data_IF_709792585685
#
_entry.id   IF_709792585685
#
_cell.length_a   1.000
_cell.length_b   1.000
_cell.length_c   1.000
_cell.angle_alpha   90.00
_cell.angle_beta   90.00
_cell.angle_gamma   90.00
#
_symmetry.space_group_name_H-M   'P 1'
#
loop_
_entity.id
_entity.type
_entity.pdbx_description
1 polymer ?
#
# COMPACT_ATOMS: atom_id res chain seq x y z
N UNK A 1 10.47 -10.15 5.82
CA UNK A 1 9.29 -9.80 5.14
C UNK A 1 8.72 -8.40 5.87
N UNK A 2 8.70 -7.49 4.71
CA UNK A 2 8.94 -6.13 5.12
C UNK A 2 6.78 -5.97 4.78
N UNK A 3 6.20 -6.28 5.41
CA UNK A 3 4.41 -6.39 5.06
C UNK A 3 4.32 -4.92 5.07
N UNK A 4 4.58 -4.15 4.04
CA UNK A 4 4.23 -2.68 3.61
C UNK A 4 3.08 -2.72 4.04
N UNK A 5 2.78 -1.99 4.76
CA UNK A 5 1.63 -1.41 5.46
C UNK A 5 0.31 -0.89 4.23
N UNK A 6 -0.59 -1.53 4.03
CA UNK A 6 -1.73 -0.60 3.17
C UNK A 6 -1.61 0.98 3.56
N UNK A 7 -1.76 1.66 2.29
CA UNK A 7 -1.56 3.31 2.90
C UNK A 7 -3.28 3.80 3.48
N UNK A 8 -2.88 4.18 4.30
CA UNK A 8 -4.90 4.93 4.71
C UNK A 8 -4.01 6.66 5.04
N UNK A 9 -4.91 7.80 4.71
CA UNK A 9 -4.56 8.79 5.21
C UNK A 9 -6.32 9.07 5.31
N UNK A 10 -6.57 9.31 6.05
CA UNK A 10 -8.24 10.39 6.47
C UNK A 10 -7.49 11.96 6.66
N UNK A 11 -8.38 12.85 6.34
CA UNK A 11 -7.81 14.25 5.92
C UNK A 11 -9.32 14.95 6.02
N UNK A 12 -9.44 15.80 7.07
CA UNK A 12 -10.54 16.44 7.94
C UNK A 12 -9.90 18.14 7.55
N UNK A 13 -10.31 18.98 6.57
CA UNK A 13 -10.40 20.28 6.46
C UNK A 13 -10.74 21.23 7.19
N UNK A 14 -10.34 21.99 8.54
CA UNK A 14 -10.57 23.11 9.46
C UNK A 14 -9.14 23.86 10.05
N UNK A 15 -9.99 24.71 10.45
CA UNK A 15 -8.99 25.35 11.15
C UNK A 15 -7.96 25.00 12.29
N UNK A 16 -7.28 25.12 12.37
CA UNK A 16 -5.97 24.60 13.24
C UNK A 16 -6.22 24.59 14.92
N UNK A 17 -7.12 25.59 15.23
CA UNK A 17 -7.72 25.23 16.59
C UNK A 17 -8.97 24.35 17.00
N UNK A 18 -9.56 23.90 15.92
CA UNK A 18 -10.82 23.22 15.98
C UNK A 18 -10.44 22.07 16.21
N UNK A 19 -11.56 21.30 17.16
CA UNK A 19 -11.44 19.51 17.13
C UNK A 19 -11.42 18.53 16.44
N UNK A 20 -10.28 18.48 16.35
CA UNK A 20 -9.62 17.12 15.73
C UNK A 20 -11.13 15.76 15.30
N UNK A 21 -11.15 15.37 14.77
CA UNK A 21 -12.23 14.03 14.39
C UNK A 21 -10.84 12.95 14.50
N UNK A 22 -11.83 11.66 15.47
CA UNK A 22 -10.83 10.95 15.81
C UNK A 22 -10.34 10.15 14.49
N UNK A 23 -8.80 10.11 14.81
CA UNK A 23 -8.43 9.15 12.98
C UNK A 23 -8.13 9.72 11.92
N UNK A 24 -8.68 11.25 12.17
CA UNK A 24 -8.29 12.40 11.25
C UNK A 24 -6.51 13.14 11.25
N UNK A 25 -6.13 13.07 9.70
CA UNK A 25 -5.15 14.37 10.16
C UNK A 25 -5.76 15.76 9.74
N UNK A 26 -5.06 16.75 10.20
CA UNK A 26 -5.78 18.31 10.02
C UNK A 26 -5.01 18.77 8.73
N UNK A 27 -5.88 19.14 8.19
CA UNK A 27 -5.22 20.08 6.91
C UNK A 27 -5.88 21.58 7.25
N UNK A 28 -5.07 22.51 7.82
CA UNK A 28 -5.51 23.83 7.92
C UNK A 28 -5.30 24.61 6.97
N UNK A 29 -5.40 24.38 5.48
CA UNK A 29 -4.88 25.50 4.66
C UNK A 29 -4.00 25.43 4.47
N UNK A 30 -2.54 25.09 4.80
CA UNK A 30 -0.89 25.23 4.46
C UNK A 30 -0.84 24.58 3.12
N UNK A 31 0.56 25.09 2.50
CA UNK A 31 1.11 24.84 1.26
C UNK A 31 1.91 23.51 1.27
N UNK A 32 1.28 22.90 0.14
CA UNK A 32 1.97 21.00 0.49
C UNK A 32 3.22 21.46 0.90
N UNK A 33 3.11 19.73 1.81
CA UNK A 33 4.60 20.15 2.17
C UNK A 33 5.00 18.90 3.59
N UNK A 34 5.88 18.56 4.06
CA UNK A 34 5.79 17.60 4.99
C UNK A 34 5.59 18.13 6.66
N UNK A 35 4.44 17.66 7.18
CA UNK A 35 3.50 18.15 8.51
C UNK A 35 4.26 17.54 9.86
N UNK A 36 5.21 16.99 10.05
CA UNK A 36 5.63 16.74 10.78
C UNK A 36 5.44 14.68 11.63
N UNK A 37 3.92 14.94 10.97
CA UNK A 37 3.26 13.46 11.63
C UNK A 37 3.31 12.23 10.16
N UNK A 38 4.58 12.17 9.80
CA UNK A 38 4.60 11.10 8.79
C UNK A 38 4.21 11.35 7.74
N UNK A 39 3.27 12.27 7.21
CA UNK A 39 2.28 12.69 6.22
C UNK A 39 2.76 14.04 5.32
N UNK A 40 3.00 13.90 3.98
CA UNK A 40 3.24 15.13 2.99
C UNK A 40 2.17 15.64 2.51
N UNK A 41 1.31 16.34 2.82
CA UNK A 41 0.47 17.21 1.82
C UNK A 41 0.17 18.70 2.07
N UNK A 42 -0.98 19.16 1.39
CA UNK A 42 -1.39 20.57 1.47
C UNK A 42 -2.13 21.42 0.03
N UNK A 43 -2.02 22.44 0.19
CA UNK A 43 -2.75 23.18 -1.13
C UNK A 43 -1.30 23.68 -2.19
N UNK A 44 -1.96 23.90 -3.20
CA UNK A 44 -0.74 24.63 -4.36
C UNK A 44 -0.59 25.86 -3.78
N UNK A 45 -1.11 26.72 -3.14
CA UNK A 45 -0.97 27.89 -2.39
C UNK A 45 -1.22 28.05 -0.64
N UNK A 46 -1.01 29.16 -0.42
CA UNK A 46 -1.80 28.93 1.39
C UNK A 46 -3.12 28.99 1.34
N UNK A 47 -3.86 28.71 1.34
CA UNK A 47 -5.15 28.44 1.77
C UNK A 47 -6.01 28.46 3.18
N UNK A 48 -5.09 29.20 3.91
CA UNK A 48 -4.98 29.16 5.63
C UNK A 48 -6.22 30.17 6.01
N UNK A 49 -6.51 31.56 5.60
CA UNK A 49 -7.59 32.13 5.51
C UNK A 49 -8.86 32.00 5.10
N UNK A 50 -9.19 30.60 4.33
CA UNK A 50 -10.75 30.23 3.90
C UNK A 50 -11.09 28.85 4.80
N UNK A 51 -10.39 28.55 5.56
CA UNK A 51 -10.53 27.06 6.52
C UNK A 51 -12.20 28.02 7.55
N UNK A 52 -13.08 27.19 7.96
CA UNK A 52 -14.21 27.29 8.26
C UNK A 52 -14.84 25.92 9.11
N UNK A 53 -14.94 26.53 10.59
CA UNK A 53 -15.83 25.75 11.52
C UNK A 53 -17.25 26.55 11.67
N UNK A 54 -18.21 25.52 11.63
CA UNK A 54 -19.51 26.41 11.32
C UNK A 54 -20.04 26.30 13.22
N UNK A 55 -19.78 25.51 13.49
CA UNK A 55 -20.72 25.28 15.12
C UNK A 55 -22.43 24.95 14.76
N UNK A 56 -22.44 24.18 13.99
CA UNK A 56 -24.19 24.19 13.08
C UNK A 56 -24.57 22.88 14.00
N UNK A 57 -25.66 23.07 14.35
CA UNK A 57 -26.60 21.89 14.92
C UNK A 57 -27.14 21.08 14.07
N UNK A 58 -26.81 21.59 12.58
CA UNK A 58 -27.20 20.74 11.03
C UNK A 58 -26.05 19.74 10.70
N UNK A 59 -24.98 20.22 11.77
CA UNK A 59 -23.65 19.22 10.94
C UNK A 59 -23.87 17.53 12.05
N UNK A 60 -23.69 16.54 11.15
CA UNK A 60 -23.45 15.82 11.81
C UNK A 60 -22.81 15.19 12.77
N UNK A 61 -21.40 15.87 12.82
CA UNK A 61 -20.45 15.64 13.78
C UNK A 61 -19.45 16.63 13.10
N UNK A 62 -18.10 16.78 14.10
CA UNK A 62 -17.16 17.79 13.59
C UNK A 62 -16.68 18.04 11.71
N UNK A 63 -16.69 16.21 11.16
CA UNK A 63 -16.11 16.22 9.64
C UNK A 63 -17.00 17.06 8.91
N UNK A 64 -18.22 17.43 9.54
CA UNK A 64 -19.61 17.99 8.51
C UNK A 64 -19.51 19.43 8.94
N UNK A 65 -19.18 19.90 9.83
CA UNK A 65 -18.93 20.77 10.32
C UNK A 65 -17.85 22.03 10.01
N UNK A 66 -17.16 21.30 10.09
CA UNK A 66 -15.80 21.91 9.51
C UNK A 66 -15.20 21.61 7.65
N UNK A 67 -14.87 22.88 6.96
CA UNK A 67 -14.49 23.10 5.62
C UNK A 67 -13.14 23.69 5.27
N UNK A 68 -12.58 23.44 4.47
CA UNK A 68 -12.11 24.92 3.48
C UNK A 68 -12.45 24.42 2.30
N UNK A 69 -12.26 26.05 1.64
CA UNK A 69 -12.86 26.46 0.22
C UNK A 69 -11.24 26.37 -0.51
N UNK A 70 -12.22 25.68 -1.53
CA UNK A 70 -11.49 25.60 -3.01
C UNK A 70 -11.37 26.56 -3.55
N UNK A 71 -12.40 27.05 -3.93
CA UNK A 71 -12.75 28.43 -4.82
C UNK A 71 -12.98 29.77 -4.08
N UNK A 72 -12.11 30.78 -4.39
CA UNK A 72 -12.23 31.96 -3.44
C UNK A 72 -11.59 33.03 -4.24
N UNK A 73 -11.65 34.24 -3.33
CA UNK A 73 -10.29 35.12 -3.69
C UNK A 73 -9.38 34.87 -4.22
N UNK A 74 -8.43 34.98 -4.93
CA UNK A 74 -7.60 34.15 -5.71
C UNK A 74 -7.42 32.63 -6.51
N UNK A 75 -8.67 32.71 -6.68
CA UNK A 75 -8.79 31.10 -7.63
C UNK A 75 -9.15 29.94 -7.99
N UNK A 76 -9.24 28.66 -8.22
CA UNK A 76 -9.27 27.75 -8.14
C UNK A 76 -7.86 27.03 -6.96
N UNK A 77 -8.34 26.31 -6.01
CA UNK A 77 -7.07 25.69 -5.67
C UNK A 77 -7.06 24.43 -6.00
N UNK A 78 -5.86 23.50 -5.87
CA UNK A 78 -5.62 22.01 -5.89
C UNK A 78 -4.86 21.85 -4.35
N UNK A 79 -5.49 20.67 -4.02
CA UNK A 79 -4.90 20.19 -2.75
C UNK A 79 -4.20 18.44 -3.17
N UNK A 80 -3.02 18.43 -2.53
CA UNK A 80 -2.20 16.87 -2.89
C UNK A 80 -1.56 16.53 -1.71
N UNK A 81 -1.26 15.10 -1.55
CA UNK A 81 -1.03 14.53 -1.03
C UNK A 81 -0.18 13.26 -1.28
N UNK A 82 1.00 13.03 -0.96
CA UNK A 82 2.35 12.39 -0.83
C UNK A 82 1.25 10.58 -0.71
N UNK A 83 1.60 9.79 -1.81
CA UNK A 83 1.21 8.66 -1.80
C UNK A 83 1.84 7.77 -2.39
N UNK A 84 2.24 6.11 -2.31
CA UNK A 84 2.78 4.92 -3.17
C UNK A 84 1.95 5.22 -4.41
N UNK A 85 2.74 5.42 -5.56
CA UNK A 85 2.20 4.57 -6.52
C UNK A 85 1.39 3.62 -6.88
N UNK A 86 -0.04 3.68 -7.07
CA UNK A 86 -1.14 2.40 -7.02
C UNK A 86 -2.15 3.09 -6.84
N UNK A 87 -3.21 2.23 -6.54
CA UNK A 87 -4.61 2.11 -6.66
C UNK A 87 -5.29 2.44 -5.35
N UNK A 88 -5.86 3.29 -5.09
CA UNK A 88 -6.63 4.23 -4.32
C UNK A 88 -8.06 4.07 -4.66
N UNK A 89 -9.26 3.72 -3.06
CA UNK A 89 -10.45 4.44 -2.83
C UNK A 89 -10.24 5.24 -1.87
N UNK A 90 -11.43 6.26 -2.56
CA UNK A 90 -11.32 7.61 -2.20
C UNK A 90 -12.62 8.15 -2.27
N UNK A 91 -12.96 8.49 -0.65
CA UNK A 91 -14.29 8.90 -0.58
C UNK A 91 -14.04 10.48 0.01
N UNK A 92 -14.81 11.38 -0.59
CA UNK A 92 -14.66 12.55 -0.30
C UNK A 92 -16.12 13.75 -0.12
N UNK A 93 -16.23 14.29 0.46
CA UNK A 93 -17.43 15.19 0.92
C UNK A 93 -17.14 16.63 1.29
N UNK A 94 -18.05 17.00 0.79
CA UNK A 94 -18.28 18.88 0.18
C UNK A 94 -19.67 19.03 0.83
N UNK A 95 -19.60 20.27 1.55
CA UNK A 95 -20.89 21.06 1.94
C UNK A 95 -20.21 21.66 2.99
N UNK A 96 -21.61 22.72 3.38
CA UNK A 96 -21.45 23.62 4.50
C UNK A 96 -22.76 23.63 4.86
N UNK A 97 -22.77 23.84 6.43
CA UNK A 97 -24.03 23.55 7.23
C UNK A 97 -24.73 25.20 6.98
N UNK A 98 -24.11 25.94 6.62
CA UNK A 98 -24.71 27.38 6.48
C UNK A 98 -25.22 28.34 5.77
N UNK A 99 -24.89 27.39 4.37
CA UNK A 99 -24.72 28.26 2.78
C UNK A 99 -24.88 26.96 1.98
N UNK A 100 -25.96 27.32 1.00
CA UNK A 100 -26.40 26.15 -0.12
C UNK A 100 -26.00 27.46 -1.71
N UNK A 101 -25.41 28.13 -1.63
CA UNK A 101 -24.41 28.88 -2.77
C UNK A 101 -23.13 28.26 -3.35
N UNK A 102 -23.07 26.75 -3.50
CA UNK A 102 -22.41 26.64 -4.23
C UNK A 102 -22.39 25.67 -5.80
N UNK A 103 -21.84 25.37 -6.58
CA UNK A 103 -22.13 24.07 -7.34
C UNK A 103 -20.72 23.02 -6.80
N UNK A 104 -21.10 22.33 -6.22
CA UNK A 104 -20.16 21.13 -6.06
C UNK A 104 -19.61 20.45 -7.59
N UNK A 105 -18.36 20.58 -7.75
CA UNK A 105 -18.27 19.63 -8.83
C UNK A 105 -16.28 19.17 -8.06
N UNK A 106 -16.12 18.22 -7.83
CA UNK A 106 -14.71 18.13 -8.11
C UNK A 106 -14.20 17.03 -8.66
N UNK A 107 -12.77 16.71 -8.70
CA UNK A 107 -12.24 16.12 -9.34
C UNK A 107 -11.14 14.94 -8.47
N UNK A 108 -11.03 14.13 -8.32
CA UNK A 108 -9.39 13.42 -7.91
C UNK A 108 -8.59 12.44 -9.09
N UNK A 109 -7.34 12.65 -8.87
CA UNK A 109 -6.85 12.39 -10.44
C UNK A 109 -7.42 12.62 -11.51
N UNK A 110 -8.27 13.85 -11.64
CA UNK A 110 -8.60 14.12 -12.81
C UNK A 110 -9.97 13.14 -12.96
N UNK A 111 -10.71 12.27 -12.02
CA UNK A 111 -12.36 12.03 -12.26
C UNK A 111 -13.07 12.71 -11.33
N UNK A 112 -14.29 12.67 -12.01
CA UNK A 112 -15.33 13.40 -11.38
C UNK A 112 -15.95 12.62 -10.12
N UNK A 113 -15.61 13.20 -8.69
CA UNK A 113 -15.76 12.21 -7.67
C UNK A 113 -16.88 13.01 -6.86
N UNK A 114 -16.98 14.21 -7.02
CA UNK A 114 -18.55 14.76 -6.24
C UNK A 114 -18.57 15.44 -7.32
N UNK A 115 -20.38 15.63 -7.19
CA UNK A 115 -20.84 16.53 -8.12
C UNK A 115 -22.70 16.34 -7.50
N UNK A 116 -22.89 17.60 -7.18
CA UNK A 116 -24.09 18.28 -6.81
C UNK A 116 -24.72 19.90 -6.91
N UNK A 117 -25.70 20.04 -5.88
CA UNK A 117 -25.75 21.53 -5.77
C UNK A 117 -26.63 22.04 -4.46
N UNK A 118 -26.18 22.12 -3.09
CA UNK A 118 -26.70 22.03 -2.22
C UNK A 118 -28.05 22.72 -2.46
N UNK A 119 -28.98 22.62 -1.47
CA UNK A 119 -30.32 23.37 -1.29
C UNK A 119 -30.55 23.41 0.08
N UNK A 120 -31.21 24.02 0.70
CA UNK A 120 -32.11 24.44 2.22
C UNK A 120 -31.98 23.26 2.61
N UNK A 121 -32.64 22.29 2.02
CA UNK A 121 -32.67 20.64 2.71
C UNK A 121 -31.58 19.47 2.53
N UNK A 122 -30.30 20.24 1.26
CA UNK A 122 -29.48 19.31 1.46
C UNK A 122 -28.53 19.97 1.22
N UNK A 123 -27.56 19.62 2.10
CA UNK A 123 -26.02 20.82 2.64
C UNK A 123 -24.99 20.32 2.11
N UNK A 124 -24.49 18.81 1.90
CA UNK A 124 -23.36 17.58 1.67
C UNK A 124 -23.62 16.39 0.96
N UNK A 125 -22.61 17.05 -0.18
CA UNK A 125 -22.87 15.72 -1.24
C UNK A 125 -21.37 14.78 -1.39
N UNK A 126 -21.45 13.80 -1.41
CA UNK A 126 -20.18 12.74 -1.29
C UNK A 126 -19.70 12.00 -2.32
N UNK A 127 -19.36 10.84 -2.72
CA UNK A 127 -18.51 10.73 -3.98
C UNK A 127 -17.42 9.72 -3.20
N UNK A 128 -17.22 8.36 -3.93
CA UNK A 128 -16.13 7.73 -4.32
C UNK A 128 -15.98 7.22 -4.95
N UNK A 129 -14.61 7.07 -5.25
CA UNK A 129 -13.81 6.48 -6.73
C UNK A 129 -12.58 5.70 -6.47
N UNK A 130 -12.60 5.07 -7.59
CA UNK A 130 -11.30 4.09 -7.62
C UNK A 130 -10.10 5.10 -8.75
N UNK A 131 -9.17 5.08 -7.85
CA UNK A 131 -8.60 5.93 -9.21
C UNK A 131 -6.84 5.89 -8.67
N UNK A 132 -6.11 5.90 -9.99
CA UNK A 132 -4.66 5.18 -10.48
C UNK A 132 -3.67 6.49 -9.78
N UNK A 133 -2.47 6.22 -9.16
CA UNK A 133 -1.85 7.53 -8.68
C UNK A 133 -0.59 6.89 -9.63
N UNK A 134 0.23 7.53 -10.38
CA UNK A 134 1.42 7.24 -10.75
C UNK A 134 2.80 7.97 -10.73
N UNK A 135 2.76 9.47 -9.78
CA UNK A 135 3.79 9.89 -9.73
C UNK A 135 3.77 10.62 -8.21
N UNK A 136 3.61 9.26 -7.66
CA UNK A 136 3.72 9.65 -6.10
C UNK A 136 2.49 11.06 -5.32
N UNK A 137 1.97 10.72 -5.74
CA UNK A 137 0.90 12.48 -5.53
C UNK A 137 -0.58 12.05 -5.97
N UNK A 138 -1.15 12.00 -4.82
CA UNK A 138 -2.83 12.19 -4.84
C UNK A 138 -3.14 13.43 -5.32
N UNK A 139 -4.01 14.31 -6.25
CA UNK A 139 -4.44 15.75 -6.72
C UNK A 139 -6.18 15.53 -6.65
N UNK A 140 -6.41 16.66 -5.31
CA UNK A 140 -7.85 17.03 -5.60
C UNK A 140 -8.17 18.34 -6.15
N UNK A 141 -9.06 18.49 -7.01
CA UNK A 141 -8.76 19.73 -7.71
C UNK A 141 -10.43 20.15 -8.28
N UNK A 142 -10.90 21.30 -8.96
CA UNK A 142 -12.22 21.74 -9.45
C UNK A 142 -12.48 21.26 -10.48
N UNK A 143 -13.28 20.64 -10.60
CA UNK A 143 -13.84 20.39 -12.27
C UNK A 143 -14.74 21.11 -12.99
N UNK A 144 -14.53 21.41 -14.41
CA UNK A 144 -15.51 21.94 -15.23
C UNK A 144 -16.55 22.04 -14.30
N UNK A 145 -17.38 23.32 -14.66
CA UNK A 145 -18.25 24.01 -13.93
C UNK A 145 -18.79 23.89 -12.85
N UNK A 146 -17.99 23.86 -11.76
CA UNK A 146 -18.08 24.05 -10.24
C UNK A 146 -17.79 25.11 -10.03
N UNK A 147 -18.74 25.62 -9.09
CA UNK A 147 -18.69 27.18 -8.08
C UNK A 147 -18.47 27.07 -6.74
N UNK A 148 -17.83 27.34 -6.08
CA UNK A 148 -17.75 28.10 -4.76
C UNK A 148 -16.99 26.47 -4.10
N UNK A 149 -16.17 26.07 -4.66
CA UNK A 149 -16.51 24.37 -4.31
C UNK A 149 -15.61 24.34 -2.70
N UNK A 150 -16.12 23.65 -2.18
CA UNK A 150 -15.69 23.27 -0.46
C UNK A 150 -15.64 21.77 -0.38
N UNK A 151 -14.63 21.04 0.11
CA UNK A 151 -13.97 20.41 0.84
C UNK A 151 -14.01 20.04 2.32
N UNK A 152 -14.86 19.03 3.00
CA UNK A 152 -15.21 18.48 4.48
C UNK A 152 -13.68 18.13 4.90
N UNK A 153 -13.95 16.44 4.33
CA UNK A 153 -13.02 15.85 4.53
C UNK A 153 -12.39 14.65 3.25
N UNK A 154 -11.85 13.86 3.69
CA UNK A 154 -11.35 13.30 2.49
C UNK A 154 -10.83 11.58 3.10
N UNK A 155 -10.94 10.55 2.60
CA UNK A 155 -10.50 9.51 3.37
C UNK A 155 -9.84 8.64 1.83
N UNK A 156 -8.43 8.18 2.21
CA UNK A 156 -7.81 7.82 0.93
C UNK A 156 -7.06 6.47 1.99
N UNK A 157 -7.52 5.29 0.83
CA UNK A 157 -7.42 3.81 1.46
C UNK A 157 -6.43 3.22 -0.11
N UNK A 158 -5.63 2.79 -0.05
CA UNK A 158 -4.81 2.34 -1.24
C UNK A 158 -5.70 1.40 -0.86
N UNK A 159 -6.29 0.60 -2.57
CA UNK A 159 -6.68 -0.62 -2.73
C UNK A 159 -5.98 -1.40 -2.39
N UNK A 160 -5.62 -2.76 -2.08
CA UNK A 160 -5.07 -4.05 -1.98
C UNK A 160 -5.06 -4.06 -3.77
N UNK A 161 -4.63 -3.69 -4.51
CA UNK A 161 -4.45 -4.09 -6.07
C UNK A 161 -3.48 -5.20 -5.36
N UNK A 162 -3.58 -6.23 -5.84
CA UNK A 162 -2.96 -7.08 -7.03
C UNK A 162 -2.47 -6.30 -8.13
N UNK A 163 -1.33 -5.42 -8.37
CA UNK A 163 -0.54 -5.29 -9.09
C UNK A 163 -0.70 -6.29 -10.31
N UNK A 164 -0.18 -6.35 -11.85
CA UNK A 164 -0.26 -7.11 -13.27
C UNK A 164 0.70 -7.87 -11.83
N UNK A 165 0.52 -9.16 -11.64
CA UNK A 165 0.95 -9.82 -10.10
C UNK A 165 1.91 -9.69 -9.50
N UNK A 166 1.69 -8.26 -8.86
CA UNK A 166 2.20 -9.27 -7.40
C UNK A 166 2.17 -10.65 -7.24
N UNK A 167 2.77 -11.32 -7.70
CA UNK A 167 2.69 -12.80 -7.42
C UNK A 167 2.99 -12.52 -5.66
N UNK A 168 1.57 -12.83 -5.19
CA UNK A 168 2.03 -13.20 -3.47
C UNK A 168 2.84 -13.97 -3.68
N UNK A 169 4.30 -13.72 -3.32
CA UNK A 169 4.95 -15.24 -3.14
C UNK A 169 4.55 -16.22 -2.56
N UNK A 170 4.04 -16.72 -3.59
CA UNK A 170 3.75 -18.55 -3.17
C UNK A 170 4.63 -18.84 -2.47
N UNK A 171 3.62 -19.38 -1.42
CA UNK A 171 4.78 -20.06 -0.06
C UNK A 171 5.60 -21.46 -0.92
N UNK A 172 6.76 -20.43 -1.30
CA UNK A 172 8.02 -21.47 -2.25
C UNK A 172 7.21 -22.88 -1.70
N UNK A 173 6.66 -23.48 -2.99
CA UNK A 173 6.18 -24.70 -3.29
C UNK A 173 6.90 -25.72 -2.43
N UNK A 174 6.97 -26.50 -1.67
CA UNK A 174 8.18 -27.34 -0.65
C UNK A 174 8.72 -27.65 -1.95
N UNK A 175 9.83 -27.75 -1.87
CA UNK A 175 10.59 -28.69 -3.36
C UNK A 175 10.13 -30.39 -3.72
N UNK A 176 10.11 -30.36 -5.18
CA UNK A 176 9.88 -31.71 -5.21
C UNK A 176 11.07 -32.56 -5.32
N UNK A 177 11.37 -33.39 -4.97
CA UNK A 177 12.71 -34.47 -4.73
C UNK A 177 12.16 -35.86 -5.71
N UNK A 178 13.32 -35.78 -6.79
CA UNK A 178 12.51 -37.16 -8.01
C UNK A 178 14.29 -37.81 -7.76
N UNK A 179 13.58 -39.14 -7.99
CA UNK A 179 14.51 -40.18 -8.06
C UNK A 179 14.51 -40.40 -9.63
N UNK A 180 16.03 -40.00 -10.55
CA UNK A 180 15.68 -39.76 -11.88
C UNK A 180 16.28 -41.56 -12.36
N UNK A 181 17.03 -41.66 -11.53
CA UNK A 181 17.37 -43.21 -11.90
C UNK A 181 18.46 -44.04 -10.77
N UNK A 182 18.84 -45.01 -10.32
CA UNK A 182 19.52 -46.23 -10.01
C UNK A 182 20.35 -46.81 -11.07
N UNK A 183 21.20 -46.07 -10.60
CA UNK A 183 22.54 -46.67 -11.80
C UNK A 183 22.80 -48.30 -11.90
N UNK A 184 23.36 -49.00 -12.24
CA UNK A 184 23.59 -50.40 -12.42
C UNK A 184 24.95 -50.48 -11.46
N UNK A 185 25.58 -49.49 -11.06
CA UNK A 185 26.43 -50.24 -9.89
C UNK A 185 26.27 -49.56 -8.29
N UNK A 186 24.52 -48.87 -8.48
CA UNK A 186 24.03 -48.37 -7.42
C UNK A 186 24.00 -47.19 -6.76
N UNK A 187 25.21 -46.24 -7.75
CA UNK A 187 24.37 -44.58 -7.76
C UNK A 187 23.23 -44.65 -7.80
N UNK A 188 22.45 -43.57 -6.99
CA UNK A 188 21.44 -42.75 -7.01
C UNK A 188 21.60 -41.14 -7.84
N UNK A 189 21.12 -41.05 -8.83
CA UNK A 189 20.51 -39.82 -9.73
C UNK A 189 19.45 -38.96 -8.90
N UNK A 190 19.18 -38.06 -8.27
CA UNK A 190 17.97 -36.90 -7.84
C UNK A 190 17.82 -35.82 -8.59
N UNK A 191 16.77 -35.56 -8.82
CA UNK A 191 16.35 -34.26 -9.20
C UNK A 191 15.36 -33.22 -8.39
N UNK A 192 16.05 -32.13 -8.01
CA UNK A 192 15.52 -31.46 -7.13
C UNK A 192 14.68 -30.51 -8.05
N UNK A 193 13.33 -30.03 -8.02
CA UNK A 193 12.32 -29.12 -8.97
C UNK A 193 11.88 -28.32 -7.62
N UNK A 194 12.26 -27.08 -8.14
CA UNK A 194 12.06 -26.05 -6.79
C UNK A 194 11.85 -24.54 -7.74
N UNK A 195 12.41 -23.51 -6.98
CA UNK A 195 12.31 -22.19 -7.59
C UNK A 195 13.33 -21.93 -8.10
N UNK A 196 13.39 -20.76 -9.09
CA UNK A 196 14.85 -21.20 -9.83
C UNK A 196 15.43 -19.72 -8.94
N UNK A 197 17.01 -20.13 -8.97
CA UNK A 197 17.30 -18.88 -8.31
C UNK A 197 17.60 -19.12 -6.97
N UNK A 198 17.41 -20.33 -5.96
CA UNK A 198 17.25 -20.44 -4.71
C UNK A 198 18.16 -21.90 -4.94
N UNK A 199 18.66 -21.83 -3.46
CA UNK A 199 19.30 -22.84 -3.13
C UNK A 199 19.18 -24.11 -2.23
N UNK A 200 18.84 -25.11 -2.64
CA UNK A 200 18.63 -26.30 -1.49
C UNK A 200 19.87 -27.04 -0.75
N UNK A 201 19.39 -27.68 0.35
CA UNK A 201 20.21 -28.31 0.72
C UNK A 201 19.91 -29.50 0.68
N UNK A 202 20.07 -30.48 0.02
CA UNK A 202 20.26 -31.50 -0.12
C UNK A 202 20.50 -32.23 1.40
N UNK A 203 19.96 -33.00 1.98
CA UNK A 203 20.36 -34.02 3.50
C UNK A 203 19.68 -35.28 3.13
N UNK A 204 20.94 -35.94 4.20
CA UNK A 204 20.78 -37.46 3.89
C UNK A 204 20.08 -38.67 5.57
N UNK A 205 19.91 -39.48 5.46
CA UNK A 205 19.38 -39.87 6.41
C UNK A 205 19.31 -41.61 6.32
N UNK A 206 19.45 -42.37 7.81
CA UNK A 206 19.83 -43.72 7.33
C UNK A 206 18.38 -44.49 7.88
N UNK A 207 18.13 -43.71 8.98
CA UNK A 207 16.67 -43.93 10.28
C UNK A 207 15.13 -42.89 10.15
N UNK A 208 15.65 -41.88 9.34
CA UNK A 208 14.17 -40.94 9.25
C UNK A 208 14.66 -39.87 9.92
N UNK A 209 14.95 -39.93 11.24
CA UNK A 209 15.11 -39.18 12.61
C UNK A 209 16.38 -38.55 12.26
N UNK A 210 17.71 -38.86 11.84
CA UNK A 210 18.85 -37.74 12.22
C UNK A 210 19.22 -37.41 10.42
N UNK A 211 19.07 -35.97 10.07
CA UNK A 211 19.52 -36.31 9.09
C UNK A 211 20.62 -34.83 8.58
N UNK A 212 21.85 -35.47 7.52
CA UNK A 212 23.06 -34.72 7.28
C UNK A 212 23.20 -33.90 6.04
N UNK A 213 23.22 -32.83 6.05
CA UNK A 213 23.43 -32.05 4.72
C UNK A 213 24.79 -33.17 3.87
N UNK A 214 24.21 -33.65 2.89
CA UNK A 214 25.41 -33.56 1.78
C UNK A 214 25.47 -33.03 0.73
N UNK A 215 24.84 -32.09 -0.41
CA UNK A 215 25.36 -30.86 -0.58
C UNK A 215 24.08 -29.78 -0.45
N UNK A 216 25.18 -28.62 -0.82
CA UNK A 216 24.11 -27.31 -1.31
C UNK A 216 23.96 -27.27 -2.51
N UNK A 217 22.69 -27.01 -3.34
CA UNK A 217 22.50 -27.09 -4.83
C UNK A 217 21.82 -25.55 -5.10
N UNK A 218 22.66 -24.94 -6.02
CA UNK A 218 22.39 -23.08 -7.06
C UNK A 218 21.29 -23.99 -7.98
N UNK A 219 20.04 -23.72 -7.37
CA UNK A 219 18.85 -24.43 -9.33
C UNK A 219 18.64 -23.45 -9.83
N UNK A 220 19.34 -22.35 -10.68
CA UNK A 220 19.67 -21.54 -11.46
C UNK A 220 18.21 -21.70 -12.89
N UNK A 221 17.95 -22.97 -12.90
CA UNK A 221 16.20 -22.53 -14.52
C UNK A 221 15.26 -23.58 -13.68
N UNK A 222 15.39 -23.81 -12.52
CA UNK A 222 14.06 -24.44 -11.87
C UNK A 222 13.93 -26.13 -11.64
N UNK A 223 14.92 -26.72 -12.02
CA UNK A 223 15.83 -28.43 -11.97
C UNK A 223 17.38 -28.23 -11.57
N UNK A 224 17.19 -28.75 -10.50
CA UNK A 224 19.33 -29.14 -10.40
C UNK A 224 19.02 -31.03 -9.83
N UNK A 225 20.53 -31.53 -10.67
CA UNK A 225 20.54 -32.89 -10.67
C UNK A 225 21.51 -32.86 -9.35
N UNK A 226 21.82 -33.93 -8.54
CA UNK A 226 22.53 -34.89 -7.71
C UNK A 226 23.13 -35.97 -7.79
N UNK A 227 24.13 -36.62 -7.89
CA UNK A 227 24.64 -37.61 -8.02
C UNK A 227 24.72 -38.30 -6.75
N UNK A 228 24.50 -39.21 -5.53
CA UNK A 228 24.94 -39.74 -4.68
C UNK A 228 25.86 -40.94 -5.42
N UNK A 229 27.16 -40.73 -5.21
CA UNK A 229 28.07 -42.04 -5.29
C UNK A 229 28.24 -42.81 -4.04
N UNK A 230 28.08 -42.30 -2.82
CA UNK A 230 28.43 -43.07 -1.41
C UNK A 230 27.40 -43.85 -1.30
N UNK A 231 25.83 -43.66 -2.29
CA UNK A 231 24.90 -44.51 -1.70
C UNK A 231 24.99 -46.13 -2.02
N UNK A 232 26.36 -46.22 -2.95
CA UNK A 232 26.64 -48.02 -2.96
C UNK A 232 27.11 -48.50 -2.00
N UNK A 233 27.54 -47.74 -1.28
CA UNK A 233 28.04 -47.92 0.18
C UNK A 233 26.87 -48.49 1.64
N UNK A 234 25.76 -47.91 1.65
CA UNK A 234 25.01 -48.24 2.65
C UNK A 234 23.26 -48.93 1.83
N UNK A 235 22.88 -49.53 2.84
CA UNK A 235 21.90 -50.56 2.75
C UNK A 235 20.34 -50.03 2.55
N UNK A 236 20.51 -48.72 3.03
CA UNK A 236 19.76 -47.82 3.27
C UNK A 236 19.57 -46.27 3.09
N UNK A 237 19.19 -45.35 2.17
CA UNK A 237 19.51 -44.17 2.51
C UNK A 237 18.74 -42.82 2.23
N UNK A 238 17.83 -42.50 2.82
CA UNK A 238 16.39 -41.21 2.61
C UNK A 238 16.84 -40.15 2.57
N UNK A 239 16.17 -39.10 1.66
CA UNK A 239 16.43 -38.07 0.79
C UNK A 239 16.07 -37.09 1.34
N UNK A 240 15.48 -35.55 1.61
CA UNK A 240 15.49 -34.81 1.56
C UNK A 240 15.91 -33.63 0.98
N UNK A 241 15.44 -32.37 0.13
CA UNK A 241 15.85 -30.96 0.02
C UNK A 241 14.82 -30.04 1.03
N UNK A 242 16.18 -28.94 1.33
CA UNK A 242 15.45 -28.15 2.34
C UNK A 242 15.97 -27.04 1.61
N UNK A 243 15.49 -25.91 1.50
CA UNK A 243 15.31 -24.27 1.01
C UNK A 243 16.12 -23.44 1.92
N UNK A 244 17.20 -22.94 1.43
CA UNK A 244 18.19 -22.24 2.42
C UNK A 244 17.37 -20.84 2.48
N UNK A 245 17.02 -20.37 3.52
CA UNK A 245 16.89 -19.46 3.71
C UNK A 245 18.07 -18.01 3.03
N UNK A 246 17.20 -16.88 2.19
CA UNK A 246 18.06 -15.52 1.92
C UNK A 246 18.43 -14.96 2.69
N UNK A 247 19.62 -14.58 3.53
CA UNK A 247 19.96 -14.03 4.79
C UNK A 247 19.41 -12.33 4.77
N UNK A 248 18.63 -11.73 4.78
CA UNK A 248 18.41 -10.34 5.17
C UNK A 248 19.72 -10.12 5.80
N UNK A 249 20.45 -9.54 5.52
CA UNK A 249 21.92 -8.30 5.74
C UNK A 249 20.98 -7.22 6.43
N UNK A 250 20.92 -7.38 7.76
CA UNK A 250 20.63 -6.12 8.34
C UNK A 250 22.18 -5.45 8.54
N UNK A 251 22.15 -4.62 8.10
CA UNK A 251 23.98 -3.80 8.28
C UNK A 251 23.78 -3.43 10.31
N UNK A 252 24.45 -4.12 11.11
CA UNK A 252 24.19 -3.56 12.08
C UNK A 252 25.05 -2.18 12.62
N UNK A 253 24.47 -1.39 12.81
CA UNK A 253 25.57 -0.36 13.27
C UNK A 253 26.12 -0.55 14.63
N UNK A 254 27.28 -0.21 14.34
CA UNK A 254 28.57 -0.40 15.41
C UNK A 254 28.15 0.73 16.18
N UNK A 255 27.75 0.57 17.57
CA UNK A 255 28.15 1.27 18.39
C UNK A 255 29.17 0.82 19.16
N UNK A 256 30.07 1.83 19.23
CA UNK A 256 31.41 1.80 19.87
C UNK A 256 31.70 3.53 20.04
N UNK A 257 31.36 4.16 20.95
CA UNK A 257 32.38 4.56 21.93
C UNK A 257 32.15 4.90 23.23
#
# INVERSE_FOLDING_TARGET
>A
LSVTSAFKAFVNFQPASSPVPAGYLVDSGQVYGNRGNGFTYGWDTSNTSFTRDRNSSLSADQRYDTLNHMQKAGGARVWEIAVPNGTYNVFLVSGDSDYYDSVFRINVEGVLTVSGTPTSSTHWFSGTKTVTVSDGRLTVSNATGGSNNKICFIEITSVSGVGPAATIASVEAPPKLVLIERESDGQVRLQVQGTAGRSYVLEVSDDLVHWTPVSTLENTTGTVQFLDTESTFLKRRYYRAVLVPVGTSASGHLLNE
#
